data_IF_517857541857
#
_entry.id   IF_517857541857
#
_cell.length_a   1.000
_cell.length_b   1.000
_cell.length_c   1.000
_cell.angle_alpha   90.00
_cell.angle_beta   90.00
_cell.angle_gamma   90.00
#
_symmetry.space_group_name_H-M   'P 1'
#
loop_
_entity.id
_entity.type
_entity.pdbx_description
1 polymer ?
#
# COMPACT_ATOMS: atom_id res chain seq x y z
N UNK A 1 49.72 -4.55 -14.26
CA UNK A 1 48.82 -5.13 -15.11
C UNK A 1 48.61 -5.81 -13.21
N UNK A 2 47.30 -5.46 -13.31
CA UNK A 2 46.52 -5.97 -12.46
C UNK A 2 44.89 -6.16 -12.93
N UNK A 3 44.11 -6.62 -13.01
CA UNK A 3 43.61 -7.20 -14.01
C UNK A 3 41.76 -6.72 -13.06
N UNK A 4 41.18 -5.61 -13.43
CA UNK A 4 40.32 -5.10 -13.12
C UNK A 4 38.79 -6.27 -13.37
N UNK A 5 38.61 -7.30 -12.28
CA UNK A 5 37.77 -8.21 -12.83
C UNK A 5 35.99 -7.55 -12.53
N UNK A 6 35.24 -7.63 -13.85
CA UNK A 6 34.09 -7.00 -13.87
C UNK A 6 33.12 -8.05 -13.77
N UNK A 7 33.00 -8.26 -12.93
CA UNK A 7 31.41 -9.37 -12.72
C UNK A 7 30.88 -9.86 -11.15
N UNK A 8 31.04 -9.03 -10.37
CA UNK A 8 30.88 -9.54 -9.19
C UNK A 8 29.10 -8.97 -9.17
N UNK A 9 28.21 -9.68 -9.55
CA UNK A 9 27.06 -9.54 -9.29
C UNK A 9 26.52 -8.71 -7.84
N UNK A 10 25.88 -7.77 -7.86
CA UNK A 10 25.78 -7.16 -6.59
C UNK A 10 24.87 -7.75 -5.40
N UNK A 11 25.28 -8.67 -4.37
CA UNK A 11 24.44 -9.63 -3.68
C UNK A 11 23.46 -9.21 -3.41
N UNK A 12 22.57 -10.31 -3.81
CA UNK A 12 20.74 -9.65 -3.69
C UNK A 12 20.86 -9.71 -2.19
N UNK A 13 20.95 -10.31 -1.55
CA UNK A 13 21.00 -9.82 0.26
C UNK A 13 21.18 -8.47 0.46
N UNK A 14 22.65 -8.10 0.25
CA UNK A 14 22.83 -6.76 0.11
C UNK A 14 22.40 -5.36 -0.14
N UNK A 15 21.98 -6.05 -1.59
CA UNK A 15 21.41 -4.96 -2.51
C UNK A 15 19.38 -4.63 -1.70
N UNK A 16 19.04 -6.01 -1.42
CA UNK A 16 17.80 -5.81 -0.94
C UNK A 16 17.69 -5.00 0.50
N UNK A 17 18.80 -5.40 1.33
CA UNK A 17 19.16 -4.30 2.49
C UNK A 17 19.16 -2.90 2.41
N UNK A 18 20.11 -2.58 1.37
CA UNK A 18 20.37 -1.05 0.83
C UNK A 18 19.34 -0.48 0.83
N UNK A 19 18.46 -0.80 -0.52
CA UNK A 19 17.02 -0.03 -1.20
C UNK A 19 16.53 -0.13 0.09
N UNK A 20 16.25 -0.87 1.40
CA UNK A 20 15.37 -1.11 2.43
C UNK A 20 16.15 0.54 3.35
N UNK A 21 17.21 0.46 3.36
CA UNK A 21 17.81 1.48 4.50
C UNK A 21 17.39 2.84 3.42
N UNK A 22 17.81 2.68 1.90
CA UNK A 22 17.55 3.89 1.78
C UNK A 22 15.99 4.63 1.56
N UNK A 23 16.66 5.98 1.66
CA UNK A 23 15.99 7.36 2.27
C UNK A 23 15.20 7.06 3.92
N UNK A 24 15.19 5.86 4.40
CA UNK A 24 14.96 5.99 5.58
C UNK A 24 16.17 6.30 7.23
N UNK A 25 17.04 6.27 6.71
CA UNK A 25 17.60 7.23 7.89
C UNK A 25 18.09 8.39 7.59
N UNK A 26 17.64 9.17 8.84
CA UNK A 26 17.16 10.61 8.70
C UNK A 26 19.03 10.60 9.07
N UNK A 27 19.18 12.14 8.96
CA UNK A 27 20.75 12.70 9.06
C UNK A 27 20.93 13.04 10.63
N UNK A 28 21.84 12.18 11.09
CA UNK A 28 22.09 12.24 12.82
C UNK A 28 21.56 11.28 13.13
N UNK A 29 21.02 9.91 12.82
CA UNK A 29 20.37 9.11 13.52
C UNK A 29 21.53 8.30 13.50
N UNK A 30 21.92 7.40 14.58
CA UNK A 30 22.91 6.11 15.03
C UNK A 30 22.40 4.80 13.80
N UNK A 31 23.46 4.13 12.91
CA UNK A 31 23.34 3.36 13.14
C UNK A 31 24.05 2.01 12.82
N UNK A 32 24.23 1.35 13.30
CA UNK A 32 25.12 0.04 13.76
C UNK A 32 24.97 -0.96 12.81
N UNK A 33 25.55 -1.66 12.06
CA UNK A 33 25.69 -2.32 11.12
C UNK A 33 26.97 -3.54 11.18
N UNK A 34 27.39 -4.84 10.80
CA UNK A 34 28.22 -5.13 10.65
C UNK A 34 29.33 -4.97 9.47
N UNK A 35 31.17 -4.78 9.49
CA UNK A 35 31.95 -4.35 8.66
C UNK A 35 31.09 -4.67 7.72
N UNK A 36 31.12 -6.06 7.14
CA UNK A 36 31.01 -6.10 5.62
C UNK A 36 29.73 -5.16 4.74
N UNK A 37 29.04 -4.78 5.94
CA UNK A 37 28.45 -3.45 5.45
C UNK A 37 28.61 -1.68 5.76
N UNK A 38 29.94 -1.91 6.15
CA UNK A 38 30.20 0.08 6.37
C UNK A 38 29.65 0.76 5.01
N UNK A 39 29.90 0.23 4.06
CA UNK A 39 29.30 0.83 2.98
C UNK A 39 27.65 1.37 2.89
N UNK A 40 26.62 0.77 3.67
CA UNK A 40 25.83 1.16 3.64
C UNK A 40 25.56 2.37 4.25
N UNK A 41 24.48 3.34 3.92
CA UNK A 41 23.89 4.97 3.79
C UNK A 41 23.78 5.14 5.44
N UNK A 42 24.58 6.44 5.71
CA UNK A 42 24.91 6.71 7.06
C UNK A 42 25.61 6.37 7.95
N UNK A 43 26.82 5.96 6.93
CA UNK A 43 28.16 5.77 7.77
C UNK A 43 28.11 4.98 9.12
N UNK A 44 27.45 3.83 8.93
CA UNK A 44 27.23 2.42 10.29
C UNK A 44 28.39 2.68 11.17
N UNK A 45 28.55 2.34 12.33
CA UNK A 45 29.03 2.25 13.22
C UNK A 45 29.36 0.66 13.53
N UNK A 46 30.79 -0.09 13.66
CA UNK A 46 30.66 -2.01 13.79
C UNK A 46 29.98 -1.73 14.92
N UNK A 47 29.73 -3.08 15.19
CA UNK A 47 28.94 -3.08 16.52
C UNK A 47 29.94 -3.28 17.99
N UNK A 48 31.33 -3.59 17.40
CA UNK A 48 32.26 -3.65 18.18
C UNK A 48 33.09 -2.53 18.74
N UNK A 49 32.91 -1.65 17.98
CA UNK A 49 33.28 -0.36 18.38
C UNK A 49 32.13 0.62 19.27
N UNK A 50 31.13 -0.49 19.60
CA UNK A 50 29.93 0.16 21.05
C UNK A 50 30.41 0.49 22.12
N UNK A 51 30.62 1.09 23.05
CA UNK A 51 31.44 0.91 24.14
C UNK A 51 30.17 0.12 25.11
N UNK A 52 30.11 -0.79 26.09
CA UNK A 52 29.32 -1.41 27.08
C UNK A 52 28.71 -0.69 27.55
N UNK A 53 27.42 -0.81 27.62
CA UNK A 53 26.45 0.28 28.12
C UNK A 53 25.91 1.61 27.51
N UNK A 54 26.44 1.32 26.21
CA UNK A 54 25.87 3.11 25.56
C UNK A 54 24.44 2.67 25.08
N UNK A 55 23.94 4.19 25.01
CA UNK A 55 22.20 4.08 24.72
C UNK A 55 22.28 3.20 23.47
N UNK A 56 21.17 2.55 23.42
CA UNK A 56 20.47 1.95 22.03
C UNK A 56 20.59 2.63 20.40
N UNK A 57 21.09 2.23 19.87
CA UNK A 57 21.22 2.76 18.55
C UNK A 57 19.86 2.88 17.99
N UNK A 58 19.69 3.85 17.19
CA UNK A 58 18.23 4.28 16.34
C UNK A 58 18.13 2.99 15.30
N UNK A 59 18.98 3.07 14.65
CA UNK A 59 18.63 1.29 13.69
C UNK A 59 20.04 0.04 14.26
N UNK A 60 19.97 -0.49 14.00
CA UNK A 60 21.05 -1.48 14.10
C UNK A 60 20.43 -2.90 12.99
N UNK A 61 21.64 -3.26 12.41
CA UNK A 61 21.32 -4.78 11.39
C UNK A 61 22.29 -5.58 12.22
N UNK A 62 21.43 -6.43 11.94
CA UNK A 62 21.97 -7.90 13.15
C UNK A 62 22.33 -9.01 11.71
N UNK A 63 23.28 -9.42 11.56
CA UNK A 63 23.52 -10.54 10.93
C UNK A 63 22.68 -12.23 11.50
N UNK A 64 22.00 -12.57 10.44
CA UNK A 64 21.25 -13.62 11.32
C UNK A 64 22.02 -15.03 11.53
N UNK A 65 23.02 -15.27 10.84
CA UNK A 65 24.97 -15.96 11.29
C UNK A 65 25.82 -15.13 11.27
N UNK A 66 26.34 -15.67 12.49
CA UNK A 66 28.03 -14.92 12.75
C UNK A 66 27.96 -14.26 13.78
N UNK A 67 28.97 -13.49 13.94
CA UNK A 67 29.35 -12.65 15.36
C UNK A 67 28.22 -11.62 15.28
N UNK A 68 27.91 -11.52 16.43
CA UNK A 68 27.47 -10.10 17.21
C UNK A 68 27.16 -9.78 18.28
N UNK A 69 27.65 -8.77 19.03
CA UNK A 69 27.44 -8.93 20.52
C UNK A 69 26.36 -9.00 21.42
N UNK A 70 26.77 -10.17 21.99
CA UNK A 70 24.80 -10.72 22.91
C UNK A 70 24.23 -9.67 23.58
N UNK A 71 24.99 -8.90 24.23
CA UNK A 71 24.66 -7.94 25.19
C UNK A 71 23.81 -6.94 24.52
N UNK A 72 24.37 -6.12 23.23
CA UNK A 72 23.87 -5.66 22.68
C UNK A 72 22.42 -6.00 21.52
N UNK A 73 22.55 -7.65 21.11
CA UNK A 73 21.18 -8.27 20.83
C UNK A 73 20.81 -8.22 22.00
N UNK A 74 20.53 -8.75 22.36
CA UNK A 74 19.88 -8.69 24.12
C UNK A 74 18.49 -7.43 24.30
N UNK A 75 19.31 -6.51 24.36
CA UNK A 75 18.66 -5.36 24.66
C UNK A 75 18.01 -4.78 23.30
N UNK A 76 18.79 -5.16 22.24
CA UNK A 76 17.54 -5.06 20.70
C UNK A 76 16.27 -6.02 20.51
N UNK A 77 16.82 -7.04 20.51
CA UNK A 77 15.21 -7.59 21.20
C UNK A 77 14.72 -7.54 22.12
N UNK A 78 14.59 -6.99 23.10
CA UNK A 78 14.08 -6.31 24.12
C UNK A 78 13.17 -4.67 23.86
N UNK A 79 14.20 -3.88 23.43
CA UNK A 79 13.68 -2.50 23.73
C UNK A 79 13.39 -2.29 21.96
N UNK A 80 14.13 -2.60 21.41
CA UNK A 80 14.03 -2.48 20.19
C UNK A 80 13.06 -3.05 19.15
N UNK A 81 12.36 -2.84 17.43
CA UNK A 81 11.31 -3.07 17.07
C UNK A 81 11.88 -3.66 15.70
N UNK A 82 11.71 -5.09 15.50
CA UNK A 82 12.03 -5.83 13.72
C UNK A 82 11.52 -5.27 13.03
N UNK A 83 11.83 -4.62 12.17
CA UNK A 83 11.07 -3.69 10.53
C UNK A 83 11.28 -4.48 9.29
N UNK A 84 12.32 -5.40 9.29
CA UNK A 84 12.74 -5.94 8.12
C UNK A 84 13.51 -6.90 8.54
N UNK A 85 13.69 -8.46 7.62
CA UNK A 85 14.47 -9.42 7.63
C UNK A 85 14.22 -9.76 5.91
N UNK A 86 15.68 -10.36 5.69
CA UNK A 86 15.63 -11.28 4.73
C UNK A 86 16.60 -12.13 5.16
N UNK A 87 17.11 -12.94 3.99
CA UNK A 87 18.15 -14.14 4.64
C UNK A 87 19.29 -14.24 5.10
N UNK A 88 19.71 -12.86 5.05
CA UNK A 88 21.32 -12.77 6.13
C UNK A 88 21.22 -11.94 6.81
N UNK A 89 20.14 -10.53 6.74
CA UNK A 89 20.08 -9.72 8.16
C UNK A 89 18.47 -9.70 8.75
N UNK A 90 18.69 -8.82 9.75
CA UNK A 90 17.24 -8.47 10.52
C UNK A 90 17.58 -7.30 10.78
N UNK A 91 16.66 -5.90 10.33
CA UNK A 91 16.71 -4.62 11.37
C UNK A 91 16.00 -4.33 12.03
N UNK A 92 16.25 -3.65 12.89
CA UNK A 92 16.04 -3.10 14.11
C UNK A 92 15.84 -1.73 14.51
N UNK A 93 14.88 -0.86 14.13
CA UNK A 93 14.80 0.18 14.90
C UNK A 93 13.96 0.34 16.25
N UNK A 94 14.89 1.84 16.76
CA UNK A 94 14.67 1.86 18.48
C UNK A 94 13.13 2.55 18.28
N UNK A 95 12.89 3.74 17.34
CA UNK A 95 11.35 4.53 17.32
C UNK A 95 11.46 4.18 15.64
N UNK A 96 10.44 2.69 15.59
CA UNK A 96 9.93 2.70 14.13
C UNK A 96 9.30 3.92 13.79
N UNK A 97 9.19 4.18 12.80
CA UNK A 97 8.48 5.14 11.78
C UNK A 97 7.47 4.91 11.33
N UNK A 98 6.03 5.19 11.37
CA UNK A 98 4.76 5.10 10.76
C UNK A 98 5.64 4.12 10.00
N UNK A 99 4.01 2.95 9.55
CA UNK A 99 3.80 2.09 8.58
C UNK A 99 5.05 0.56 8.19
N UNK A 100 6.00 1.14 9.43
CA UNK A 100 6.93 -0.01 9.33
C UNK A 100 6.72 -1.32 10.16
N UNK A 101 6.39 -2.42 9.39
CA UNK A 101 5.99 -3.95 9.74
C UNK A 101 6.68 -4.44 11.02
N UNK A 102 5.97 -4.70 11.84
CA UNK A 102 6.63 -5.52 13.12
C UNK A 102 6.78 -6.97 12.94
N UNK A 103 8.06 -7.36 12.89
CA UNK A 103 8.31 -8.82 12.48
C UNK A 103 8.48 -9.88 13.93
N UNK A 104 8.24 -9.56 15.14
CA UNK A 104 8.74 -9.61 16.14
C UNK A 104 8.08 -11.09 16.70
N UNK A 105 7.06 -11.95 15.63
CA UNK A 105 6.52 -12.79 15.46
C UNK A 105 6.89 -14.00 14.76
N UNK A 106 7.71 -13.26 13.70
CA UNK A 106 8.13 -14.13 12.51
C UNK A 106 9.37 -15.56 12.66
N UNK A 107 9.13 -16.25 11.89
CA UNK A 107 10.33 -17.20 12.07
C UNK A 107 12.31 -17.26 12.09
N UNK A 108 11.85 -15.94 11.42
CA UNK A 108 12.94 -15.30 11.42
C UNK A 108 13.89 -14.70 12.57
N UNK A 109 13.01 -14.07 13.42
CA UNK A 109 13.25 -13.36 14.83
C UNK A 109 13.45 -14.41 16.12
N UNK A 110 12.48 -15.78 16.12
CA UNK A 110 12.24 -16.80 16.89
C UNK A 110 13.86 -17.02 16.85
N UNK A 111 14.31 -17.74 15.57
CA UNK A 111 15.89 -18.05 15.62
C UNK A 111 17.06 -17.38 16.09
N UNK A 112 16.39 -16.11 15.93
CA UNK A 112 17.48 -15.19 16.18
C UNK A 112 17.60 -15.09 17.67
N UNK A 113 16.48 -14.94 18.67
CA UNK A 113 15.86 -14.77 20.02
C UNK A 113 16.44 -16.37 20.33
N UNK A 114 16.12 -17.16 20.39
CA UNK A 114 16.71 -18.78 20.61
C UNK A 114 18.39 -18.71 20.17
N UNK A 115 18.98 -17.82 19.44
CA UNK A 115 20.74 -18.00 19.33
C UNK A 115 21.04 -17.02 20.49
N UNK A 116 19.91 -15.33 21.02
CA UNK A 116 20.96 -14.49 22.01
C UNK A 116 20.25 -15.94 23.23
N UNK A 117 19.69 -16.29 23.42
CA UNK A 117 19.47 -17.36 24.41
C UNK A 117 20.13 -18.26 24.68
N UNK A 118 21.42 -18.57 24.25
CA UNK A 118 22.26 -19.44 24.02
C UNK A 118 21.59 -21.06 23.67
N UNK A 119 20.51 -20.94 23.51
CA UNK A 119 19.79 -22.39 22.79
C UNK A 119 19.95 -22.44 21.40
N UNK A 120 21.63 -22.78 21.13
CA UNK A 120 21.67 -23.34 19.51
C UNK A 120 21.16 -24.54 19.27
N UNK A 121 20.06 -24.64 18.21
CA UNK A 121 19.31 -25.98 17.75
C UNK A 121 20.28 -26.85 17.44
N UNK A 122 20.54 -28.19 17.80
CA UNK A 122 21.89 -28.80 16.64
C UNK A 122 21.05 -29.52 15.53
N UNK A 123 22.47 -29.22 14.78
CA UNK A 123 22.24 -29.47 13.62
C UNK A 123 21.09 -30.79 13.23
N UNK A 124 20.89 -30.77 12.47
CA UNK A 124 20.03 -31.96 11.89
C UNK A 124 21.00 -33.20 11.85
N UNK A 125 20.88 -34.80 12.10
CA UNK A 125 21.60 -35.22 11.53
C UNK A 125 21.44 -35.58 9.76
N UNK A 126 22.76 -36.03 9.30
CA UNK A 126 22.53 -36.06 7.68
C UNK A 126 21.78 -37.32 7.68
N UNK A 127 20.73 -37.12 6.64
CA UNK A 127 19.38 -37.84 6.03
C UNK A 127 20.21 -39.26 5.40
N UNK A 128 20.31 -40.50 5.89
CA UNK A 128 20.46 -41.42 4.88
C UNK A 128 19.58 -41.19 3.57
N UNK A 129 20.97 -41.58 2.87
CA UNK A 129 20.42 -41.89 1.40
C UNK A 129 19.12 -42.73 0.97
N UNK A 130 18.17 -42.08 0.45
CA UNK A 130 17.19 -42.91 0.21
C UNK A 130 17.55 -44.71 -0.60
N UNK A 131 17.24 -45.38 -0.26
CA UNK A 131 16.99 -47.17 -0.66
C UNK A 131 16.17 -46.73 -1.97
N UNK A 132 15.98 -47.85 -3.05
CA UNK A 132 15.00 -47.46 -3.93
C UNK A 132 13.91 -48.56 -3.11
N UNK A 133 12.67 -48.56 -2.60
CA UNK A 133 11.92 -49.40 -2.34
C UNK A 133 10.43 -48.96 -2.37
N UNK A 134 9.50 -49.63 -2.98
CA UNK A 134 8.22 -50.03 -3.21
C UNK A 134 6.94 -48.73 -3.14
N UNK A 135 6.28 -48.77 -4.25
CA UNK A 135 5.45 -47.73 -4.20
C UNK A 135 4.12 -48.28 -2.80
N UNK A 136 3.18 -47.17 -1.84
CA UNK A 136 2.47 -47.58 -1.16
C UNK A 136 1.61 -47.31 -1.76
N UNK A 137 0.68 -48.55 -1.37
CA UNK A 137 -1.25 -48.90 -1.29
C UNK A 137 -1.87 -47.42 -1.18
N UNK A 138 -2.64 -46.90 -1.73
CA UNK A 138 -3.46 -46.46 -1.27
C UNK A 138 -4.78 -47.02 -0.89
N UNK A 139 -5.25 -46.42 0.74
CA UNK A 139 -6.16 -46.93 1.14
C UNK A 139 -7.85 -46.07 1.13
N UNK A 140 -8.54 -46.73 0.79
CA UNK A 140 -9.89 -46.21 0.35
C UNK A 140 -10.37 -45.29 0.94
N UNK A 141 -10.81 -44.82 0.34
CA UNK A 141 -11.90 -43.12 0.90
C UNK A 141 -13.17 -43.74 0.96
N UNK A 142 -13.58 -43.43 2.19
CA UNK A 142 -15.16 -43.72 2.84
C UNK A 142 -15.60 -42.50 1.76
N UNK A 143 -17.55 -42.94 2.02
CA UNK A 143 -18.29 -42.33 1.39
C UNK A 143 -18.91 -41.06 1.95
N UNK A 144 -18.86 -40.15 1.61
CA UNK A 144 -19.37 -38.55 2.49
C UNK A 144 -20.49 -38.64 2.73
N UNK A 145 -20.69 -38.64 4.51
CA UNK A 145 -22.17 -38.63 4.96
C UNK A 145 -22.78 -37.50 4.55
N UNK A 146 -24.14 -37.94 4.31
CA UNK A 146 -25.07 -36.72 4.05
C UNK A 146 -25.53 -36.10 5.18
N UNK A 147 -25.43 -34.72 5.10
CA UNK A 147 -25.50 -33.21 5.59
C UNK A 147 -27.06 -33.37 5.70
N UNK A 148 -27.27 -32.99 6.69
CA UNK A 148 -28.87 -32.70 7.39
C UNK A 148 -29.11 -31.58 7.09
N UNK A 149 -30.81 -31.39 6.21
CA UNK A 149 -30.76 -30.15 6.01
C UNK A 149 -31.02 -29.52 7.21
N UNK A 150 -30.78 -27.73 7.30
CA UNK A 150 -31.67 -26.66 8.19
C UNK A 150 -32.71 -26.27 7.65
N UNK A 151 -33.66 -26.18 8.64
CA UNK A 151 -34.51 -25.79 8.94
C UNK A 151 -34.79 -23.72 8.50
N UNK A 152 -35.88 -23.79 8.00
CA UNK A 152 -35.66 -22.30 7.68
C UNK A 152 -35.60 -21.21 8.27
N UNK A 153 -35.30 -20.43 8.48
CA UNK A 153 -35.26 -19.22 9.65
C UNK A 153 -36.73 -18.75 9.59
N UNK A 154 -37.35 -17.93 11.24
CA UNK A 154 -38.36 -17.65 11.53
C UNK A 154 -38.45 -15.98 10.13
N UNK A 155 -40.01 -16.12 9.64
CA UNK A 155 -39.85 -14.30 9.30
C UNK A 155 -39.82 -13.30 10.45
N UNK A 156 -38.83 -12.14 9.88
CA UNK A 156 -38.44 -11.30 10.80
C UNK A 156 -39.33 -9.76 11.04
N UNK A 157 -39.99 -9.70 11.91
CA UNK A 157 -41.38 -8.14 11.95
C UNK A 157 -40.64 -8.06 11.84
N UNK A 158 -40.89 -6.61 11.07
CA UNK A 158 -40.70 -5.37 10.58
C UNK A 158 -40.97 -4.46 11.72
N UNK A 159 -39.44 -3.47 11.91
CA UNK A 159 -39.60 -2.41 13.30
C UNK A 159 -40.69 -1.34 12.78
N UNK A 160 -41.99 -0.63 13.47
CA UNK A 160 -42.31 0.28 13.70
C UNK A 160 -41.39 1.47 12.97
N UNK A 161 -42.30 2.16 12.04
CA UNK A 161 -42.03 3.29 11.18
C UNK A 161 -41.64 4.78 12.63
N UNK A 162 -40.27 5.30 12.65
CA UNK A 162 -39.98 6.62 13.38
C UNK A 162 -41.08 7.83 13.14
N UNK A 163 -41.33 8.02 14.50
CA UNK A 163 -42.64 9.40 14.64
C UNK A 163 -41.49 10.80 13.41
N UNK A 164 -42.74 11.52 12.56
CA UNK A 164 -42.06 12.44 12.16
C UNK A 164 -41.73 13.41 13.15
N UNK A 165 -40.48 13.85 12.79
CA UNK A 165 -39.89 15.61 13.29
C UNK A 165 -40.52 16.32 12.65
N UNK A 166 -40.88 17.76 13.12
CA UNK A 166 -41.64 18.30 12.38
C UNK A 166 -40.54 19.59 11.96
N UNK A 167 -40.36 20.27 11.11
CA UNK A 167 -39.55 21.37 10.49
C UNK A 167 -38.53 21.98 10.97
N UNK A 168 -37.56 22.35 11.06
CA UNK A 168 -37.08 23.00 11.65
C UNK A 168 -36.51 24.49 10.92
N UNK A 169 -37.12 25.35 10.91
CA UNK A 169 -36.24 26.76 10.35
C UNK A 169 -35.36 27.15 9.79
N UNK A 170 -35.18 27.32 8.90
CA UNK A 170 -33.66 27.87 8.05
C UNK A 170 -33.35 29.14 8.39
N UNK A 171 -31.84 29.21 8.95
CA UNK A 171 -30.92 30.23 8.96
C UNK A 171 -31.22 31.10 8.04
N UNK A 172 -31.38 32.88 8.12
CA UNK A 172 -31.04 33.24 7.27
C UNK A 172 -30.22 33.53 6.51
N UNK A 173 -29.53 33.54 5.38
CA UNK A 173 -29.04 33.69 4.06
C UNK A 173 -27.90 35.41 4.41
N UNK A 174 -26.49 34.86 4.59
CA UNK A 174 -25.98 36.41 4.85
C UNK A 174 -25.77 36.71 3.57
N UNK A 175 -25.81 38.07 3.08
CA UNK A 175 -25.50 39.10 2.09
C UNK A 175 -24.76 38.71 1.18
N UNK A 176 -24.41 38.55 -0.11
CA UNK A 176 -23.29 38.74 -1.40
C UNK A 176 -22.44 39.17 -1.51
N UNK A 177 -21.33 38.55 -1.38
CA UNK A 177 -20.00 38.39 -2.03
C UNK A 177 -19.91 38.57 -3.80
N UNK A 178 -19.51 39.73 -4.12
CA UNK A 178 -19.35 39.78 -5.37
C UNK A 178 -18.59 38.99 -6.19
N UNK A 179 -19.01 37.76 -7.33
CA UNK A 179 -18.92 36.95 -7.74
C UNK A 179 -17.86 37.15 -8.84
N UNK A 180 -16.93 37.49 -8.77
CA UNK A 180 -15.54 37.56 -9.67
C UNK A 180 -15.65 35.97 -10.04
N UNK A 181 -15.51 36.27 -11.63
CA UNK A 181 -15.51 35.18 -12.00
C UNK A 181 -14.15 34.31 -11.89
N UNK A 182 -13.66 32.64 -11.52
CA UNK A 182 -12.76 32.67 -11.20
C UNK A 182 -11.99 32.87 -12.63
N UNK A 183 -10.67 32.54 -12.77
CA UNK A 183 -9.66 32.48 -13.60
C UNK A 183 -9.79 30.70 -14.26
N UNK A 184 -9.70 30.49 -15.77
CA UNK A 184 -9.56 28.78 -16.30
C UNK A 184 -8.60 28.40 -15.33
N UNK A 185 -9.00 27.46 -14.15
CA UNK A 185 -7.93 27.21 -13.95
C UNK A 185 -7.61 25.55 -14.70
N UNK A 186 -6.40 25.70 -15.66
CA UNK A 186 -5.41 24.20 -15.78
C UNK A 186 -5.64 23.26 -14.36
N UNK A 187 -5.96 23.59 -13.68
CA UNK A 187 -6.23 22.32 -11.93
C UNK A 187 -7.70 21.77 -12.24
N UNK A 188 -8.12 21.13 -12.98
CA UNK A 188 -9.37 20.30 -12.06
C UNK A 188 -9.15 20.20 -10.71
N UNK A 189 -10.41 19.61 -9.90
CA UNK A 189 -10.90 19.30 -8.74
C UNK A 189 -9.78 18.86 -7.72
N UNK A 190 -9.16 19.88 -7.20
CA UNK A 190 -8.46 19.24 -5.65
C UNK A 190 -7.42 18.47 -5.67
N UNK A 191 -6.95 17.74 -7.08
CA UNK A 191 -6.08 16.58 -6.90
C UNK A 191 -4.55 16.78 -6.41
N UNK A 192 -4.11 17.57 -6.15
CA UNK A 192 -2.88 18.19 -5.75
C UNK A 192 -1.83 16.85 -6.73
N UNK A 193 -0.50 16.41 -5.89
CA UNK A 193 0.05 15.61 -6.83
C UNK A 193 -0.58 14.26 -7.25
N UNK A 194 -1.53 14.26 -7.21
CA UNK A 194 -2.58 12.04 -7.93
C UNK A 194 -1.74 12.47 -9.15
N UNK A 195 -1.93 13.37 -10.19
CA UNK A 195 -2.03 12.59 -11.58
C UNK A 195 -0.07 12.24 -12.05
N UNK A 196 1.04 13.08 -11.25
CA UNK A 196 2.31 12.82 -11.26
C UNK A 196 2.33 11.46 -10.09
N UNK A 197 2.07 11.20 -9.29
CA UNK A 197 1.39 9.99 -8.24
C UNK A 197 1.18 8.60 -9.20
N UNK A 198 0.15 8.65 -10.45
CA UNK A 198 -0.62 7.75 -11.14
C UNK A 198 0.30 7.75 -12.31
N UNK A 199 0.94 8.34 -12.83
CA UNK A 199 2.12 7.84 -13.60
C UNK A 199 3.45 7.44 -13.50
N UNK A 200 4.00 7.89 -12.05
CA UNK A 200 4.57 7.13 -11.60
C UNK A 200 4.93 5.80 -11.21
N UNK A 201 3.09 5.27 -10.96
CA UNK A 201 3.21 4.14 -10.39
C UNK A 201 2.81 3.54 -11.50
N UNK A 202 2.05 3.73 -12.87
CA UNK A 202 2.14 3.27 -13.52
C UNK A 202 3.29 2.90 -15.01
N UNK A 203 4.44 3.89 -14.43
CA UNK A 203 5.66 3.79 -15.19
C UNK A 203 6.01 4.02 -16.33
N UNK A 204 6.78 3.91 -16.98
CA UNK A 204 7.22 4.33 -18.25
C UNK A 204 5.92 3.79 -19.39
N UNK A 205 5.29 5.02 -20.20
CA UNK A 205 4.14 4.89 -20.82
C UNK A 205 4.66 5.00 -22.50
N UNK A 206 5.42 4.92 -22.51
CA UNK A 206 6.13 5.35 -24.45
C UNK A 206 6.19 4.55 -25.20
N UNK A 207 5.03 4.37 -26.61
CA UNK A 207 4.98 3.38 -27.43
C UNK A 207 3.77 2.62 -26.97
N UNK A 208 3.36 2.47 -25.55
CA UNK A 208 2.28 1.73 -25.34
C UNK A 208 1.00 2.10 -25.53
N UNK A 209 -0.19 1.35 -25.55
CA UNK A 209 -1.03 1.74 -26.06
C UNK A 209 -2.07 1.95 -24.43
N UNK A 210 -2.08 3.02 -24.23
CA UNK A 210 -2.68 3.47 -22.70
C UNK A 210 -4.01 3.55 -22.99
N UNK A 211 -5.00 3.36 -22.16
CA UNK A 211 -6.49 3.55 -22.03
C UNK A 211 -7.09 4.05 -20.51
N UNK A 212 -8.04 4.86 -20.58
CA UNK A 212 -8.72 5.74 -19.19
C UNK A 212 -10.47 4.99 -19.44
N UNK A 213 -10.60 4.26 -18.52
CA UNK A 213 -11.99 4.22 -18.23
C UNK A 213 -12.83 4.79 -16.97
N UNK A 214 -13.93 5.56 -17.28
CA UNK A 214 -14.88 5.34 -16.00
C UNK A 214 -16.58 5.82 -16.56
N UNK A 215 -17.50 5.20 -15.62
CA UNK A 215 -18.49 5.48 -15.99
C UNK A 215 -19.18 6.78 -15.93
N UNK A 216 -18.71 7.34 -15.07
CA UNK A 216 -19.17 8.76 -15.40
C UNK A 216 -17.74 9.76 -16.16
N UNK A 217 -18.17 9.86 -17.29
CA UNK A 217 -17.59 10.94 -18.40
C UNK A 217 -17.31 12.27 -17.22
N UNK A 218 -18.07 12.39 -16.30
CA UNK A 218 -17.80 13.75 -16.31
C UNK A 218 -16.28 14.17 -15.84
N UNK A 219 -15.96 15.08 -16.44
CA UNK A 219 -14.31 15.45 -16.88
C UNK A 219 -13.44 15.09 -16.11
N UNK A 220 -13.67 15.11 -14.57
CA UNK A 220 -12.55 14.13 -13.47
C UNK A 220 -12.25 13.16 -14.32
N UNK A 221 -12.49 12.06 -14.24
CA UNK A 221 -11.75 11.12 -14.99
C UNK A 221 -11.13 11.25 -16.55
N UNK A 222 -11.59 11.91 -16.85
CA UNK A 222 -10.69 12.33 -18.19
C UNK A 222 -9.84 13.40 -18.25
N UNK A 223 -9.90 14.28 -16.94
CA UNK A 223 -9.00 15.48 -16.65
C UNK A 223 -7.93 14.43 -15.63
N UNK A 224 -8.31 13.38 -14.43
CA UNK A 224 -7.12 12.88 -14.18
C UNK A 224 -6.32 11.62 -15.14
N UNK A 225 -6.80 11.25 -16.33
CA UNK A 225 -6.39 10.58 -17.28
C UNK A 225 -5.43 11.85 -18.57
N UNK A 226 -5.93 13.35 -18.81
CA UNK A 226 -5.21 13.86 -19.40
C UNK A 226 -4.24 14.29 -18.66
N UNK A 227 -4.30 14.59 -17.17
CA UNK A 227 -3.09 15.14 -16.30
C UNK A 227 -1.84 14.06 -16.31
N UNK A 228 -2.54 12.72 -16.13
CA UNK A 228 -1.43 11.49 -16.29
C UNK A 228 -0.79 10.50 -17.05
N UNK A 229 -1.56 10.41 -17.86
CA UNK A 229 -1.37 9.68 -18.98
C UNK A 229 -0.16 10.65 -20.41
N UNK A 230 0.17 10.13 -21.04
CA UNK A 230 1.09 10.40 -22.02
C UNK A 230 -0.02 11.44 -23.62
N UNK A 231 0.35 11.91 -24.14
CA UNK A 231 -0.11 12.75 -25.09
C UNK A 231 -0.21 11.39 -26.43
N UNK A 232 -1.66 10.77 -26.83
CA UNK A 232 -2.21 10.07 -27.24
C UNK A 232 -2.59 8.65 -26.36
N UNK A 233 -2.70 8.82 -25.56
CA UNK A 233 -3.86 7.79 -24.57
C UNK A 233 -5.37 7.97 -24.86
N UNK A 234 -5.53 6.85 -25.59
CA UNK A 234 -6.79 6.65 -25.71
C UNK A 234 -8.23 6.88 -24.84
N UNK A 235 -8.96 7.57 -24.58
CA UNK A 235 -10.24 8.09 -23.37
C UNK A 235 -10.90 7.83 -23.90
N UNK A 236 -11.65 6.89 -23.49
CA UNK A 236 -12.70 5.98 -23.76
C UNK A 236 -14.35 5.69 -22.64
N UNK A 237 -15.12 6.02 -23.07
CA UNK A 237 -16.40 6.13 -22.25
C UNK A 237 -16.96 4.35 -21.57
N UNK A 238 -18.13 4.91 -21.00
CA UNK A 238 -18.46 3.56 -20.41
C UNK A 238 -19.01 2.61 -21.29
N UNK A 239 -19.65 3.41 -22.40
CA UNK A 239 -20.57 3.14 -23.43
C UNK A 239 -19.57 2.62 -24.82
N UNK A 240 -18.30 2.74 -24.55
CA UNK A 240 -17.14 2.90 -26.24
C UNK A 240 -16.69 1.17 -26.56
N UNK A 241 -17.28 0.84 -27.39
CA UNK A 241 -16.46 -0.84 -27.60
C UNK A 241 -15.67 -0.64 -28.53
N UNK A 242 -14.52 -0.89 -27.55
CA UNK A 242 -12.95 -1.51 -27.87
C UNK A 242 -13.20 -2.82 -27.75
N UNK A 243 -11.46 -3.12 -28.28
CA UNK A 243 -11.62 -4.56 -29.18
C UNK A 243 -10.84 -5.31 -27.84
N UNK A 244 -11.18 -6.69 -27.60
CA UNK A 244 -10.41 -6.89 -26.42
C UNK A 244 -8.87 -6.81 -26.75
N UNK A 245 -8.14 -6.81 -25.54
CA UNK A 245 -6.95 -7.11 -25.22
C UNK A 245 -5.66 -6.35 -26.09
N UNK A 246 -6.47 -5.08 -26.32
CA UNK A 246 -5.98 -3.47 -27.22
C UNK A 246 -5.28 -2.78 -25.99
N UNK A 247 -5.40 -2.91 -25.13
CA UNK A 247 -4.33 -2.06 -24.12
C UNK A 247 -3.01 -3.03 -23.15
N UNK A 248 -1.79 -1.93 -23.48
CA UNK A 248 -1.27 -2.17 -22.65
C UNK A 248 -1.00 -1.46 -21.24
N UNK A 249 -1.34 -0.85 -20.82
CA UNK A 249 -1.70 0.07 -19.52
C UNK A 249 -3.36 0.42 -19.89
N UNK A 250 -4.16 0.86 -18.40
CA UNK A 250 -5.42 1.60 -18.56
C UNK A 250 -4.98 2.37 -17.04
N UNK A 251 -5.83 3.17 -17.23
CA UNK A 251 -6.21 4.29 -15.91
C UNK A 251 -7.93 3.77 -15.56
N UNK A 252 -8.50 3.16 -14.31
CA UNK A 252 -9.68 2.99 -14.09
C UNK A 252 -10.00 3.78 -12.86
N UNK A 253 -11.28 4.98 -13.20
CA UNK A 253 -11.94 5.53 -11.55
C UNK A 253 -13.52 5.24 -11.65
N UNK A 254 -13.78 4.31 -10.78
CA UNK A 254 -14.89 3.85 -10.62
C UNK A 254 -15.82 4.68 -10.29
N UNK A 255 -17.28 4.90 -10.82
CA UNK A 255 -17.62 5.92 -10.46
C UNK A 255 -18.96 5.51 -9.13
N UNK A 256 -18.43 4.34 -9.15
CA UNK A 256 -19.30 3.52 -8.02
C UNK A 256 -18.68 2.17 -7.48
N UNK A 257 -19.26 1.13 -7.01
CA UNK A 257 -18.72 -0.78 -7.44
C UNK A 257 -18.31 -0.87 -8.13
N UNK A 258 -16.92 -1.23 -7.40
CA UNK A 258 -16.07 -1.51 -8.93
C UNK A 258 -15.76 -2.68 -9.95
N UNK A 259 -16.74 -3.56 -9.44
CA UNK A 259 -16.95 -4.83 -10.14
C UNK A 259 -17.13 -5.09 -11.71
N UNK A 260 -18.00 -4.69 -11.96
CA UNK A 260 -18.21 -4.43 -13.20
C UNK A 260 -17.61 -3.61 -14.37
N UNK A 261 -16.72 -2.51 -13.40
CA UNK A 261 -16.07 -1.77 -14.73
C UNK A 261 -14.44 -2.42 -14.68
N UNK A 262 -14.10 -3.40 -13.90
CA UNK A 262 -13.03 -4.06 -13.38
C UNK A 262 -12.48 -5.29 -14.76
N UNK A 263 -14.14 -5.75 -14.70
CA UNK A 263 -14.08 -6.83 -15.29
C UNK A 263 -14.44 -6.82 -17.19
N UNK A 264 -15.02 -5.56 -16.80
CA UNK A 264 -14.47 -4.76 -18.09
C UNK A 264 -13.43 -4.36 -19.12
N UNK A 265 -12.47 -3.91 -17.27
CA UNK A 265 -11.07 -3.29 -18.16
C UNK A 265 -10.06 -4.71 -18.08
N UNK A 266 -10.42 -5.97 -17.75
CA UNK A 266 -9.71 -6.88 -17.42
C UNK A 266 -9.88 -7.53 -18.79
N UNK A 267 -11.26 -7.39 -19.59
CA UNK A 267 -11.37 -7.56 -21.19
C UNK A 267 -10.23 -6.70 -21.95
N UNK A 268 -10.16 -5.47 -21.63
CA UNK A 268 -9.41 -4.67 -22.74
C UNK A 268 -7.83 -4.59 -22.45
N UNK A 269 -6.84 -5.01 -21.41
CA UNK A 269 -6.39 -5.70 -20.91
C UNK A 269 -5.36 -6.40 -21.60
N UNK A 270 -4.33 -6.37 -22.42
CA UNK A 270 -3.35 -7.75 -23.12
C UNK A 270 -3.02 -8.50 -21.73
N UNK A 271 -2.47 -9.86 -22.08
CA UNK A 271 -2.04 -10.41 -20.96
C UNK A 271 -0.88 -9.91 -20.73
N UNK A 272 -0.37 -9.87 -19.58
CA UNK A 272 0.77 -9.10 -18.56
C UNK A 272 0.74 -7.29 -18.80
N UNK A 273 -0.78 -7.15 -19.10
CA UNK A 273 -0.88 -5.40 -19.64
C UNK A 273 -1.17 -5.40 -17.79
N UNK A 274 -0.98 -3.93 -17.46
CA UNK A 274 -0.81 -3.15 -15.93
C UNK A 274 -2.40 -2.43 -15.86
N UNK A 275 -3.18 -2.03 -15.37
CA UNK A 275 -4.22 -1.53 -14.72
C UNK A 275 -4.03 -0.52 -13.77
N UNK A 276 -3.81 0.72 -13.38
CA UNK A 276 -4.10 1.28 -12.40
C UNK A 276 -5.76 2.18 -11.75
N UNK A 277 -6.41 1.37 -10.93
CA UNK A 277 -7.73 1.55 -10.14
C UNK A 277 -7.44 2.80 -9.11
N UNK A 278 -8.00 3.65 -9.13
CA UNK A 278 -7.92 5.42 -8.36
C UNK A 278 -9.30 5.61 -8.32
N UNK A 279 -9.35 5.16 -7.34
CA UNK A 279 -10.75 5.57 -6.33
C UNK A 279 -10.85 5.98 -5.10
N UNK A 280 -11.87 7.19 -4.73
CA UNK A 280 -12.24 7.78 -3.21
C UNK A 280 -12.15 6.42 -2.37
N UNK A 281 -11.74 7.13 -0.88
CA UNK A 281 -11.58 5.82 -0.17
C UNK A 281 -13.04 6.16 0.60
N UNK A 282 -13.82 5.40 1.11
CA UNK A 282 -15.01 5.35 1.55
C UNK A 282 -14.80 4.97 3.45
N UNK A 283 -13.71 5.05 4.24
CA UNK A 283 -13.06 5.09 5.28
C UNK A 283 -11.52 5.80 4.69
N UNK A 284 -11.62 6.66 4.48
CA UNK A 284 -10.89 8.14 4.49
C UNK A 284 -11.11 8.18 6.14
N UNK A 285 -9.86 8.94 6.55
CA UNK A 285 -9.87 9.71 7.70
C UNK A 285 -10.84 11.18 7.76
N UNK A 286 -10.54 11.81 6.70
CA UNK A 286 -11.57 12.83 6.92
C UNK A 286 -13.11 12.18 7.27
N UNK A 287 -13.90 11.46 6.22
CA UNK A 287 -15.16 10.72 6.37
C UNK A 287 -15.51 10.57 7.75
N UNK A 288 -14.55 9.51 8.57
CA UNK A 288 -14.35 8.97 9.48
C UNK A 288 -14.50 9.86 10.70
N UNK A 289 -13.68 10.71 10.90
CA UNK A 289 -13.72 12.21 11.79
C UNK A 289 -14.94 13.03 11.27
N UNK A 290 -15.75 12.92 10.54
CA UNK A 290 -16.69 13.85 10.13
C UNK A 290 -17.98 12.85 10.46
N UNK A 291 -18.09 11.56 10.53
CA UNK A 291 -19.15 10.70 11.20
C UNK A 291 -19.07 10.89 12.35
N UNK A 292 -17.99 11.00 13.31
CA UNK A 292 -17.43 10.96 14.34
C UNK A 292 -18.15 12.33 15.13
N UNK A 293 -17.87 13.02 14.31
CA UNK A 293 -18.55 14.58 14.70
C UNK A 293 -19.79 14.74 14.24
N UNK A 294 -20.79 13.68 13.71
CA UNK A 294 -21.86 13.66 13.62
C UNK A 294 -22.47 14.90 12.03
N UNK A 295 -21.47 14.76 11.67
CA UNK A 295 -21.27 15.38 10.11
C UNK A 295 -21.75 14.93 8.87
N UNK A 296 -22.30 15.42 8.02
CA UNK A 296 -22.64 14.78 6.99
C UNK A 296 -21.65 14.28 6.22
N UNK A 297 -21.44 13.00 5.84
CA UNK A 297 -20.37 12.19 5.36
C UNK A 297 -21.13 12.22 3.51
N UNK A 298 -20.07 13.15 2.92
CA UNK A 298 -20.48 12.66 1.64
C UNK A 298 -20.96 11.09 0.87
N UNK A 299 -22.35 10.62 0.10
CA UNK A 299 -22.11 9.39 -0.25
C UNK A 299 -20.94 9.12 -1.32
N UNK A 300 -21.00 7.82 -1.37
CA UNK A 300 -19.88 6.84 -2.18
C UNK A 300 -18.32 6.53 -1.76
N UNK A 301 -17.65 6.48 -2.75
CA UNK A 301 -16.06 5.97 -2.65
C UNK A 301 -16.15 4.30 -2.24
N UNK A 302 -15.01 3.84 -2.55
CA UNK A 302 -14.88 2.24 -1.64
C UNK A 302 -13.66 2.25 -0.67
N UNK A 303 -14.15 0.60 -0.52
CA UNK A 303 -12.48 0.37 0.55
C UNK A 303 -11.76 -0.31 -0.22
N UNK A 304 -10.51 -0.03 0.40
CA UNK A 304 -9.70 -1.14 -0.07
C UNK A 304 -9.48 -2.70 -0.14
N UNK A 305 -10.48 -3.51 0.65
CA UNK A 305 -10.75 -4.87 0.29
C UNK A 305 -11.86 -5.04 -0.92
N UNK A 306 -13.18 -3.85 -0.65
CA UNK A 306 -13.55 -4.09 -2.35
C UNK A 306 -13.41 -3.71 -3.22
N UNK A 307 -12.01 -2.65 -3.46
CA UNK A 307 -11.72 -2.66 -4.80
C UNK A 307 -10.67 -3.87 -5.08
N UNK A 308 -9.93 -4.37 -4.27
CA UNK A 308 -9.57 -5.74 -4.03
C UNK A 308 -9.84 -6.95 -4.77
N UNK A 309 -11.10 -7.38 -3.77
CA UNK A 309 -12.45 -7.85 -4.13
C UNK A 309 -12.61 -7.86 -5.71
N UNK A 310 -13.02 -7.07 -6.28
CA UNK A 310 -13.26 -6.42 -7.21
C UNK A 310 -12.08 -6.66 -8.83
N UNK A 311 -11.40 -6.59 -8.25
CA UNK A 311 -9.96 -6.80 -9.10
C UNK A 311 -9.65 -8.48 -9.09
N UNK A 312 -9.64 -8.70 -8.20
CA UNK A 312 -9.72 -10.39 -8.05
C UNK A 312 -10.98 -11.28 -8.96
N UNK A 313 -12.06 -10.42 -8.93
CA UNK A 313 -13.13 -10.97 -9.60
C UNK A 313 -13.46 -11.14 -10.78
N UNK A 314 -12.59 -9.83 -11.56
CA UNK A 314 -12.01 -9.57 -12.50
C UNK A 314 -10.90 -10.48 -13.04
N UNK A 315 -9.88 -11.32 -12.70
CA UNK A 315 -8.76 -11.82 -13.06
C UNK A 315 -7.81 -11.18 -12.84
N UNK A 316 -7.96 -9.91 -12.29
CA UNK A 316 -6.35 -9.56 -12.22
C UNK A 316 -5.56 -9.49 -10.61
N UNK A 317 -5.03 -10.04 -10.96
CA UNK A 317 -3.54 -9.89 -9.89
C UNK A 317 -2.61 -8.34 -9.25
N UNK A 318 -3.53 -8.33 -8.16
CA UNK A 318 -2.92 -6.89 -7.27
C UNK A 318 -1.61 -7.17 -7.26
N UNK A 319 -0.85 -5.89 -7.55
CA UNK A 319 0.70 -5.51 -7.10
C UNK A 319 1.08 -5.00 -5.97
N UNK A 320 0.23 -3.80 -5.82
CA UNK A 320 0.36 -2.93 -5.13
C UNK A 320 -0.71 -1.85 -4.76
N UNK A 321 -1.02 -1.39 -3.28
CA UNK A 321 -2.22 -1.04 -3.15
C UNK A 321 -1.68 0.19 -2.32
N UNK A 322 -1.83 1.62 -2.66
CA UNK A 322 -1.15 2.77 -2.47
C UNK A 322 -2.32 3.65 -1.84
N UNK A 323 -2.33 5.01 -0.35
CA UNK A 323 -3.28 5.74 -0.05
C UNK A 323 -2.44 7.02 -0.69
N UNK A 324 -3.17 7.82 -1.16
CA UNK A 324 -3.05 9.30 -1.64
C UNK A 324 -3.97 10.42 -1.21
N UNK A 325 -3.25 11.46 -0.13
CA UNK A 325 -3.74 12.57 0.38
C UNK A 325 -4.27 12.18 1.80
N UNK A 326 -4.35 13.18 2.40
CA UNK A 326 -5.71 13.12 3.39
C UNK A 326 -6.75 14.39 3.31
N UNK A 327 -7.58 13.76 3.83
CA UNK A 327 -8.76 14.71 3.78
C UNK A 327 -9.58 15.22 5.13
N UNK A 328 -8.26 15.53 5.65
CA UNK A 328 -9.14 15.71 7.67
C UNK A 328 -9.96 16.89 7.65
N UNK A 329 -9.29 17.83 6.61
CA UNK A 329 -10.61 19.11 6.51
C UNK A 329 -11.92 18.92 6.07
N UNK A 330 -12.35 17.58 5.75
CA UNK A 330 -14.23 17.34 5.48
C UNK A 330 -14.32 17.11 7.26
N UNK A 331 -13.55 16.72 7.81
CA UNK A 331 -14.11 17.10 8.96
C UNK A 331 -14.94 18.12 9.62
N UNK A 332 -14.47 19.33 8.86
CA UNK A 332 -14.18 20.70 9.53
C UNK A 332 -14.91 21.46 8.56
N UNK A 333 -14.76 21.12 7.45
CA UNK A 333 -15.41 22.30 6.25
C UNK A 333 -16.42 20.78 4.95
N UNK A 334 -17.41 21.56 4.71
CA UNK A 334 -18.10 21.22 2.92
C UNK A 334 -17.04 21.51 1.99
N UNK A 335 -16.15 22.50 2.08
CA UNK A 335 -15.29 22.54 1.09
C UNK A 335 -13.71 22.83 1.50
N UNK A 336 -12.68 22.13 0.44
CA UNK A 336 -10.98 22.52 1.04
C UNK A 336 -11.23 24.06 1.79
N UNK A 337 -10.10 23.83 2.47
CA UNK A 337 -9.97 25.46 2.84
C UNK A 337 -8.82 26.07 1.99
N UNK A 338 -9.34 27.42 1.71
CA UNK A 338 -7.87 28.55 0.97
C UNK A 338 -6.46 28.15 1.29
N UNK A 339 -5.84 28.01 -0.01
CA UNK A 339 -4.80 27.78 0.38
C UNK A 339 -4.41 25.86 0.43
N UNK A 340 -5.24 24.97 0.09
CA UNK A 340 -5.06 23.64 -0.42
C UNK A 340 -5.47 23.46 -1.62
N UNK A 341 -4.83 24.70 -2.94
CA UNK A 341 -4.57 24.45 -4.16
C UNK A 341 -3.25 23.02 -4.71
N UNK A 342 -3.73 22.95 -5.76
CA UNK A 342 -2.25 21.58 -6.25
C UNK A 342 -0.37 22.05 -5.99
N UNK A 343 -0.49 23.43 -5.64
CA UNK A 343 0.95 24.18 -5.28
C UNK A 343 0.98 24.79 -4.07
N UNK A 344 0.41 24.68 -3.11
CA UNK A 344 0.62 25.07 -1.73
C UNK A 344 1.20 23.77 -0.80
N UNK A 345 1.58 24.59 -0.04
CA UNK A 345 3.17 23.60 0.69
C UNK A 345 1.91 23.01 1.54
N UNK A 346 0.71 23.28 2.23
CA UNK A 346 -0.62 22.49 2.81
C UNK A 346 -0.77 21.32 2.20
N UNK A 347 -0.94 21.42 0.71
CA UNK A 347 -1.14 20.59 0.16
C UNK A 347 -0.11 19.36 -0.01
N UNK A 348 0.84 19.77 -0.45
CA UNK A 348 2.14 18.89 -0.24
C UNK A 348 2.24 17.97 0.94
N UNK A 349 2.11 18.96 2.15
CA UNK A 349 2.35 17.71 3.31
C UNK A 349 0.99 17.01 3.78
N UNK A 350 -0.07 17.37 3.16
CA UNK A 350 -1.52 16.41 3.61
C UNK A 350 -1.14 15.31 2.46
N UNK A 351 -0.58 15.39 1.18
CA UNK A 351 -0.36 14.19 0.37
C UNK A 351 1.11 13.36 1.00
N UNK A 352 1.88 14.10 1.53
CA UNK A 352 3.21 13.15 2.39
C UNK A 352 2.54 12.50 3.17
N UNK A 353 1.85 13.32 4.42
CA UNK A 353 1.21 12.79 5.55
C UNK A 353 0.00 11.17 5.04
N UNK A 354 -0.66 11.67 4.02
CA UNK A 354 -1.43 10.44 3.22
C UNK A 354 -0.70 9.48 2.67
N UNK A 355 0.59 9.13 2.30
CA UNK A 355 1.19 8.41 2.18
C UNK A 355 1.38 7.75 3.08
N UNK A 356 2.44 8.13 4.07
CA UNK A 356 2.73 7.59 5.33
C UNK A 356 1.66 7.17 6.25
N UNK A 357 0.67 7.84 6.21
CA UNK A 357 -0.47 6.99 6.58
C UNK A 357 -1.42 5.70 6.05
N UNK A 358 -0.65 5.49 4.70
CA UNK A 358 -0.87 4.37 4.09
C UNK A 358 -2.45 4.65 3.67
N UNK A 359 -3.17 3.09 2.89
CA UNK A 359 -4.23 3.46 2.23
C UNK A 359 -6.01 3.07 3.08
N UNK A 360 -5.29 3.02 4.52
CA UNK A 360 -6.57 3.00 5.25
C UNK A 360 -6.96 4.05 5.59
N UNK A 361 -6.06 5.31 5.65
CA UNK A 361 -5.70 6.46 6.50
C UNK A 361 -6.28 7.66 4.85
N UNK A 362 -5.62 7.09 4.22
CA UNK A 362 -5.86 8.66 2.85
C UNK A 362 -7.43 8.53 1.82
N UNK A 363 -7.22 9.58 1.61
CA UNK A 363 -8.54 10.09 0.94
C UNK A 363 -8.85 9.17 -0.42
N UNK A 364 -7.44 9.15 -1.29
CA UNK A 364 -7.85 8.17 -2.72
C UNK A 364 -7.03 6.85 -2.31
N UNK A 365 -7.71 5.61 -2.70
CA UNK A 365 -7.04 4.59 -2.79
C UNK A 365 -6.03 4.46 -4.72
N UNK A 366 -5.00 4.12 -4.50
CA UNK A 366 -4.71 3.28 -5.91
C UNK A 366 -4.40 1.94 -5.89
N UNK A 367 -4.87 1.24 -6.59
CA UNK A 367 -4.54 -0.35 -6.84
C UNK A 367 -4.04 -0.68 -8.24
N UNK A 368 -2.74 -0.89 -8.46
CA UNK A 368 -1.76 -1.17 -8.79
C UNK A 368 -2.38 -2.65 -9.72
N UNK A 369 -2.57 -2.98 -10.38
CA UNK A 369 -2.90 -4.18 -11.25
C UNK A 369 -2.56 -5.10 -12.47
N UNK A 370 -2.48 -6.30 -12.73
CA UNK A 370 -1.67 -6.31 -13.55
C UNK A 370 -3.07 -8.07 -14.41
N UNK A 371 -2.87 -8.05 -15.45
CA UNK A 371 -3.63 -9.18 -15.80
C UNK A 371 -2.17 -10.28 -16.16
N UNK A 372 -2.86 -11.50 -15.60
CA UNK A 372 -1.63 -12.39 -16.21
C UNK A 372 -1.56 -12.84 -17.38
#
# INVERSE_FOLDING_TARGET
MSQHDPGEDPDPIRSGLARFLDGRIAPGLRLVAPAPLAALPGAPTPPEAEPPGAELPDWAVVPRAGAFPEELLRRLLAEASPVFANDGYVVFARRPTFGLPNLRDTPPLRALADRAAGRSEPAPPPRPAPAPGLPPSRPPIPPPAARPTAPPPPARAEPPAPPAIPPVPAPATPPGEAEFPPPPSLGGPGWGGLPARVAAMLGPLPGRRVGALGTDANGTARALAAAALPPGALLFGGEEALPESCLDAALLLPGGAPTGEAARLAGLLRPGGLALLVAENAASLGRRLAAALNRPVPPGGTTAEALRGAAHAAGLVPLRLEGHGLDAWRATAEAPPRGLGPMDAAAALLEEAGQDAGPRHAAWLLLLVRKP
#
